data_IF_549972813300
#
_entry.id   IF_549972813300
#
_cell.length_a   1.000
_cell.length_b   1.000
_cell.length_c   1.000
_cell.angle_alpha   90.00
_cell.angle_beta   90.00
_cell.angle_gamma   90.00
#
_symmetry.space_group_name_H-M   'P 1'
#
loop_
_entity.id
_entity.type
_entity.pdbx_description
1 polymer ?
#
# COMPACT_ATOMS: atom_id res chain seq x y z
N UNK A 1 -8.31 -6.05 3.33
CA UNK A 1 -6.67 -5.82 2.54
C UNK A 1 -7.16 -6.48 1.26
N UNK A 2 -7.24 -5.21 0.01
CA UNK A 2 -7.07 -5.86 -1.22
C UNK A 2 -5.68 -6.78 -1.66
N UNK A 3 -4.97 -7.43 -0.91
CA UNK A 3 -3.70 -8.07 -0.84
C UNK A 3 -3.67 -8.92 0.45
N UNK A 4 -3.33 -10.36 0.26
CA UNK A 4 -2.72 -11.03 0.93
C UNK A 4 -1.51 -10.72 2.04
N UNK A 5 -1.04 -10.48 3.21
CA UNK A 5 0.02 -10.25 3.68
C UNK A 5 1.17 -11.49 2.90
N UNK A 6 0.45 -12.96 2.67
CA UNK A 6 1.72 -13.93 1.84
C UNK A 6 1.60 -13.23 0.54
N UNK A 7 1.12 -12.60 -0.23
CA UNK A 7 1.39 -11.81 -1.08
C UNK A 7 2.09 -11.03 -1.36
N UNK A 8 2.10 -9.58 -0.36
CA UNK A 8 2.79 -8.60 0.19
C UNK A 8 4.44 -9.31 0.22
N UNK A 9 4.48 -10.09 1.03
CA UNK A 9 5.66 -10.84 1.47
C UNK A 9 6.76 -11.38 0.18
N UNK A 10 5.57 -12.11 -0.36
CA UNK A 10 5.86 -12.03 -2.10
C UNK A 10 6.67 -10.91 -3.41
N UNK A 11 6.06 -9.90 -2.77
CA UNK A 11 6.17 -8.68 -3.73
C UNK A 11 6.97 -8.25 -3.29
N UNK A 12 7.42 -7.99 -1.95
CA UNK A 12 8.51 -7.45 -1.28
C UNK A 12 10.08 -8.19 -1.62
N UNK A 13 9.93 -9.54 -1.25
CA UNK A 13 11.00 -10.30 -1.66
C UNK A 13 11.75 -10.36 -3.14
N UNK A 14 10.63 -10.23 -4.17
CA UNK A 14 10.83 -10.34 -5.55
C UNK A 14 11.23 -8.66 -5.97
N UNK A 15 10.69 -7.69 -5.32
CA UNK A 15 11.14 -6.10 -5.66
C UNK A 15 12.72 -6.24 -4.78
N UNK A 16 12.84 -6.57 -3.52
CA UNK A 16 14.29 -6.52 -3.40
C UNK A 16 15.22 -7.13 -3.98
N UNK A 17 14.71 -8.40 -5.12
CA UNK A 17 15.68 -9.13 -5.14
C UNK A 17 15.72 -8.55 -6.77
N UNK A 18 14.48 -8.61 -7.80
CA UNK A 18 15.29 -8.03 -8.91
C UNK A 18 15.84 -6.96 -8.82
N UNK A 19 15.55 -5.68 -8.09
CA UNK A 19 16.32 -4.12 -7.89
C UNK A 19 17.95 -4.18 -7.80
N UNK A 20 18.35 -5.69 -7.33
CA UNK A 20 19.99 -6.20 -6.99
C UNK A 20 20.08 -6.68 -7.91
N UNK A 21 19.20 -7.94 -8.75
CA UNK A 21 19.51 -8.55 -10.04
C UNK A 21 20.07 -7.52 -11.08
N UNK A 22 18.91 -6.34 -10.95
CA UNK A 22 18.94 -5.51 -12.41
C UNK A 22 20.59 -4.19 -12.31
N UNK A 23 20.96 -4.47 -10.97
CA UNK A 23 22.03 -3.76 -10.75
C UNK A 23 21.43 -1.94 -10.66
N UNK A 24 20.14 -1.76 -10.37
CA UNK A 24 19.70 -0.60 -10.17
C UNK A 24 19.89 -0.25 -8.46
N UNK A 25 20.48 -1.25 -7.62
CA UNK A 25 20.47 -1.26 -5.84
C UNK A 25 21.63 -1.95 -6.01
N UNK A 26 23.06 -1.62 -5.13
CA UNK A 26 23.96 -2.35 -4.58
C UNK A 26 23.48 -2.15 -2.96
N UNK A 27 22.66 -3.50 -2.66
CA UNK A 27 23.19 -3.07 -0.80
C UNK A 27 24.71 -4.08 -0.31
N UNK A 28 24.57 -2.56 0.81
CA UNK A 28 25.36 -3.16 1.96
C UNK A 28 24.95 -3.07 3.08
N UNK A 29 25.54 -4.63 3.24
CA UNK A 29 25.48 -4.98 4.87
C UNK A 29 26.24 -4.42 5.55
N UNK A 30 25.13 -4.22 7.23
CA UNK A 30 26.56 -3.04 7.91
C UNK A 30 27.75 -4.82 8.35
N UNK A 31 28.70 -3.67 9.11
CA UNK A 31 30.16 -4.58 9.46
C UNK A 31 29.57 -5.38 10.49
N UNK A 32 30.15 -7.13 10.00
CA UNK A 32 29.86 -7.88 11.37
C UNK A 32 28.11 -8.64 11.40
N UNK A 33 27.50 -7.82 10.56
CA UNK A 33 26.07 -8.88 10.24
C UNK A 33 26.44 -10.43 9.93
N UNK A 34 25.24 -11.07 10.52
CA UNK A 34 25.38 -12.35 9.71
C UNK A 34 24.97 -12.35 8.31
N UNK A 35 25.33 -13.34 7.68
CA UNK A 35 24.79 -13.66 6.26
C UNK A 35 23.51 -13.67 6.16
N UNK A 36 22.81 -13.16 5.49
CA UNK A 36 21.37 -13.06 5.43
C UNK A 36 20.41 -12.01 5.84
N UNK A 37 20.80 -12.00 7.25
CA UNK A 37 20.59 -11.07 8.05
C UNK A 37 19.93 -9.56 7.24
N UNK A 38 21.08 -8.71 6.72
CA UNK A 38 20.88 -7.57 5.82
C UNK A 38 19.33 -7.41 5.01
N UNK A 39 19.55 -8.86 4.14
CA UNK A 39 18.46 -8.70 3.34
C UNK A 39 17.01 -9.25 4.30
N UNK A 40 16.90 -9.73 4.91
CA UNK A 40 15.79 -10.40 5.43
C UNK A 40 14.94 -8.76 6.33
N UNK A 41 16.06 -8.03 7.21
CA UNK A 41 15.45 -6.44 7.23
C UNK A 41 15.01 -5.73 6.08
N UNK A 42 15.59 -5.56 4.85
CA UNK A 42 15.34 -4.88 3.73
C UNK A 42 13.98 -5.18 3.48
N UNK A 43 13.85 -7.19 3.23
CA UNK A 43 12.34 -7.06 2.50
C UNK A 43 11.63 -7.05 4.07
N UNK A 44 11.88 -6.98 5.11
CA UNK A 44 10.66 -6.77 6.22
C UNK A 44 10.27 -5.18 6.23
N UNK A 45 11.25 -4.02 6.07
CA UNK A 45 11.28 -2.48 5.56
C UNK A 45 10.17 -2.58 4.54
N UNK A 46 10.24 -2.97 3.16
CA UNK A 46 9.62 -2.59 2.27
C UNK A 46 8.02 -3.55 2.35
N UNK A 47 7.95 -4.63 2.94
CA UNK A 47 6.96 -5.19 3.50
C UNK A 47 6.42 -4.21 4.51
N UNK A 48 6.73 -3.78 5.44
CA UNK A 48 6.01 -2.70 6.68
C UNK A 48 5.36 -1.70 5.93
N UNK A 49 6.33 -1.08 5.14
CA UNK A 49 6.24 0.18 4.02
C UNK A 49 5.00 -0.40 3.20
N UNK A 50 4.86 -1.34 2.36
CA UNK A 50 3.34 -1.52 1.77
C UNK A 50 2.34 -1.74 2.51
N UNK A 51 2.03 -2.72 3.65
CA UNK A 51 1.43 -2.69 4.18
C UNK A 51 1.09 -1.79 5.24
N UNK A 52 1.65 -0.64 5.75
CA UNK A 52 1.71 0.99 6.13
C UNK A 52 0.42 1.67 4.97
N UNK A 53 1.57 1.46 3.86
CA UNK A 53 0.45 2.42 2.79
C UNK A 53 -0.87 1.68 2.30
N UNK A 54 -0.96 0.61 2.62
CA UNK A 54 -2.44 -0.33 2.45
C UNK A 54 -3.61 0.10 3.15
N UNK A 55 -3.08 0.20 4.32
CA UNK A 55 -4.00 0.72 5.32
C UNK A 55 -4.39 1.99 5.23
N UNK A 56 -3.62 3.05 5.22
CA UNK A 56 -3.65 4.65 4.95
C UNK A 56 -5.39 4.18 3.74
N UNK A 57 -4.92 3.58 2.56
CA UNK A 57 -6.02 3.12 1.35
C UNK A 57 -7.25 3.10 1.87
N UNK A 58 -7.23 1.85 3.15
CA UNK A 58 -8.06 1.29 3.49
C UNK A 58 -9.47 2.10 4.69
N UNK A 59 -8.37 2.95 5.19
CA UNK A 59 -9.16 3.98 5.74
C UNK A 59 -9.61 5.47 5.05
N UNK A 60 -9.24 5.64 3.84
CA UNK A 60 -9.58 6.59 2.49
C UNK A 60 -11.08 5.81 2.43
N UNK A 61 -10.74 4.62 1.90
CA UNK A 61 -11.81 3.80 1.66
C UNK A 61 -13.46 3.64 2.87
N UNK A 62 -12.75 3.97 3.90
CA UNK A 62 -13.72 3.39 4.68
C UNK A 62 -14.41 5.36 5.48
N UNK A 63 -13.53 6.11 4.89
CA UNK A 63 -14.15 7.67 5.15
C UNK A 63 -14.78 7.77 4.39
N UNK A 64 -14.34 7.49 2.33
CA UNK A 64 -15.69 7.39 1.99
C UNK A 64 -16.82 6.93 1.72
N UNK A 65 -16.67 5.74 2.35
CA UNK A 65 -18.21 4.85 2.62
C UNK A 65 -19.05 5.77 3.85
N UNK A 66 -18.13 6.02 4.76
CA UNK A 66 -18.93 6.85 5.74
C UNK A 66 -19.62 8.48 4.83
N UNK A 67 -18.98 8.73 4.18
CA UNK A 67 -19.78 9.66 3.31
C UNK A 67 -20.59 9.23 2.29
N UNK A 68 -20.50 8.23 1.69
CA UNK A 68 -21.94 7.99 1.06
C UNK A 68 -23.22 7.63 1.77
N UNK A 69 -22.79 6.95 2.75
CA UNK A 69 -24.28 6.30 3.57
C UNK A 69 -24.97 7.91 4.09
N UNK A 70 -24.18 8.72 4.17
CA UNK A 70 -24.93 10.12 4.80
C UNK A 70 -26.07 10.65 3.66
N UNK A 71 -26.05 10.04 2.38
CA UNK A 71 -26.69 10.48 1.42
C UNK A 71 -28.03 9.78 1.79
N UNK A 72 -29.48 10.88 1.43
CA UNK A 72 -30.55 10.42 1.92
C UNK A 72 -31.42 9.23 1.19
N UNK A 73 -30.75 9.23 -0.01
CA UNK A 73 -31.02 8.05 -0.95
C UNK A 73 -30.09 6.95 -1.32
N UNK A 74 -30.37 6.23 -1.74
CA UNK A 74 -29.93 4.45 -2.09
C UNK A 74 -29.59 5.32 -3.44
N UNK A 75 -27.64 5.12 -3.79
CA UNK A 75 -26.98 5.08 -4.84
C UNK A 75 -26.47 3.70 -5.21
N UNK A 76 -27.06 3.49 -6.70
CA UNK A 76 -27.08 2.36 -7.13
C UNK A 76 -25.94 2.51 -8.48
N UNK A 77 -25.49 1.10 -7.99
CA UNK A 77 -24.86 1.13 -9.70
C UNK A 77 -23.50 1.99 -9.86
N UNK A 78 -23.13 2.24 -11.01
CA UNK A 78 -22.44 3.83 -11.70
C UNK A 78 -22.67 4.77 -11.12
N UNK A 79 -23.42 5.54 -10.57
CA UNK A 79 -23.36 6.45 -9.98
C UNK A 79 -23.07 6.11 -8.41
N UNK A 80 -23.06 5.75 -8.06
CA UNK A 80 -22.20 5.40 -6.54
C UNK A 80 -21.30 5.38 -6.89
N UNK A 81 -20.23 4.47 -8.10
CA UNK A 81 -18.83 4.00 -7.95
C UNK A 81 -18.16 5.83 -8.32
N UNK A 82 -18.97 5.92 -9.30
CA UNK A 82 -18.39 7.74 -9.77
C UNK A 82 -18.59 8.56 -8.74
N UNK A 83 -19.43 8.76 -7.38
CA UNK A 83 -19.15 9.30 -6.40
C UNK A 83 -18.11 8.44 -5.38
N UNK A 84 -18.05 7.33 -5.15
CA UNK A 84 -17.20 6.99 -4.55
C UNK A 84 -15.74 6.84 -5.16
N UNK A 85 -15.28 7.25 -6.27
CA UNK A 85 -14.10 7.87 -6.82
C UNK A 85 -13.41 8.72 -6.66
N UNK A 86 -14.81 9.89 -6.74
CA UNK A 86 -14.90 12.08 -6.64
C UNK A 86 -14.50 11.73 -4.95
N UNK A 87 -15.08 11.15 -4.43
CA UNK A 87 -14.79 11.15 -2.43
C UNK A 87 -13.46 10.89 -2.30
N UNK A 88 -13.18 9.72 -2.90
CA UNK A 88 -12.13 9.19 -2.77
C UNK A 88 -10.48 10.06 -3.18
N UNK A 89 -10.82 10.75 -3.83
CA UNK A 89 -9.78 11.61 -4.29
C UNK A 89 -9.29 13.08 -3.91
N UNK A 90 -10.77 13.68 -3.40
CA UNK A 90 -10.78 14.30 -2.15
C UNK A 90 -10.26 14.33 -0.70
N UNK A 91 -10.98 13.11 -0.31
CA UNK A 91 -10.33 12.55 0.93
C UNK A 91 -8.81 12.35 0.50
N UNK A 92 -8.32 11.71 0.03
CA UNK A 92 -7.02 10.85 -0.39
C UNK A 92 -6.33 12.70 -0.40
N UNK A 93 -6.54 13.84 -1.38
CA UNK A 93 -5.82 14.92 -1.50
C UNK A 93 -5.75 15.70 -0.15
N UNK A 94 -6.95 15.66 0.54
CA UNK A 94 -6.92 16.24 1.85
C UNK A 94 -5.64 15.85 3.23
N UNK A 95 -5.89 14.08 3.04
CA UNK A 95 -4.64 13.46 3.45
C UNK A 95 -3.62 13.96 3.14
N UNK A 96 -2.83 14.50 2.27
CA UNK A 96 -1.61 14.81 1.25
C UNK A 96 -1.09 12.99 0.46
N UNK A 97 -2.26 12.83 0.19
CA UNK A 97 -2.28 10.92 0.18
C UNK A 97 -1.96 11.04 -1.38
N UNK A 98 -1.14 10.27 -2.43
CA UNK A 98 -1.05 10.04 -3.59
C UNK A 98 -1.82 8.58 -3.85
N UNK A 99 -2.62 8.85 -4.69
CA UNK A 99 -3.11 7.72 -5.32
C UNK A 99 -2.80 7.27 -6.26
#
# INVERSE_FOLDING_TARGET
MRLSEDKIRRIAERLHDELEQRGLVAYKDPRGATPGAGRAARVKAIYDFIVADLKIEEEIDAEVERILSTYSRELKGTERDVLFRKHKEEVARKRGYIL
#
